data_IF_919960342679
#
_entry.id   IF_919960342679
#
_cell.length_a   1.000
_cell.length_b   1.000
_cell.length_c   1.000
_cell.angle_alpha   90.00
_cell.angle_beta   90.00
_cell.angle_gamma   90.00
#
_symmetry.space_group_name_H-M   'P 1'
#
loop_
_entity.id
_entity.type
_entity.pdbx_description
1 polymer ?
#
# COMPACT_ATOMS: atom_id res chain seq x y z
N UNK A 1 -3.51 -2.62 2.75
CA UNK A 1 -4.34 -2.92 3.46
C UNK A 1 -5.84 -2.51 3.45
N UNK A 2 -6.48 -1.06 3.92
CA UNK A 2 -7.30 -0.77 3.64
C UNK A 2 -8.29 -1.64 2.46
N UNK A 3 -7.43 -1.11 1.06
CA UNK A 3 -8.73 -2.12 0.16
C UNK A 3 -8.56 -3.52 -0.27
N UNK A 4 -8.26 -4.24 0.99
CA UNK A 4 -8.14 -6.07 0.49
C UNK A 4 -9.42 -6.30 1.63
N UNK A 5 -9.00 -5.31 3.02
CA UNK A 5 -9.99 -5.90 4.25
C UNK A 5 -11.54 -6.02 4.20
N UNK A 6 -11.44 -4.15 3.43
CA UNK A 6 -12.70 -3.96 3.64
C UNK A 6 -13.94 -3.90 1.91
N UNK A 7 -13.16 -4.42 0.85
CA UNK A 7 -13.37 -4.75 0.11
C UNK A 7 -14.34 -6.48 0.35
N UNK A 8 -13.96 -7.10 1.31
CA UNK A 8 -15.19 -8.10 1.75
C UNK A 8 -16.40 -7.72 2.52
N UNK A 9 -16.59 -6.68 2.65
CA UNK A 9 -17.95 -6.28 3.29
C UNK A 9 -18.31 -5.47 1.92
N UNK A 10 -19.58 -5.93 1.53
CA UNK A 10 -20.12 -5.03 0.15
C UNK A 10 -21.34 -3.93 0.56
N UNK A 11 -20.89 -3.39 1.57
CA UNK A 11 -21.83 -2.28 2.26
C UNK A 11 -20.49 -1.18 2.56
N UNK A 12 -19.50 -0.90 1.86
CA UNK A 12 -17.87 -0.36 2.37
C UNK A 12 -17.76 0.62 1.32
N UNK A 13 -18.19 0.28 -0.20
CA UNK A 13 -18.11 0.89 -1.23
C UNK A 13 -19.01 2.24 -1.17
N UNK A 14 -18.41 3.75 -1.24
CA UNK A 14 -17.33 3.75 -1.50
C UNK A 14 -16.21 4.45 -0.20
N UNK A 15 -16.44 4.17 0.72
CA UNK A 15 -15.46 4.61 1.99
C UNK A 15 -14.12 4.46 1.97
N UNK A 16 -13.76 2.48 1.69
CA UNK A 16 -12.41 2.38 1.99
C UNK A 16 -11.55 3.22 0.87
N UNK A 17 -12.26 3.85 -0.44
CA UNK A 17 -11.39 3.88 -1.55
C UNK A 17 -11.38 5.51 -1.23
N UNK A 18 -11.65 6.69 -0.70
CA UNK A 18 -11.71 7.35 -0.06
C UNK A 18 -10.90 7.60 0.59
N UNK A 19 -11.08 7.00 1.89
CA UNK A 19 -9.92 6.82 3.30
C UNK A 19 -8.55 6.47 2.60
N UNK A 20 -8.26 5.67 1.47
CA UNK A 20 -7.32 5.41 0.92
C UNK A 20 -6.64 6.58 0.58
N UNK A 21 -7.39 6.99 -0.69
CA UNK A 21 -6.97 8.20 -1.25
C UNK A 21 -6.11 9.13 -0.61
N UNK A 22 -7.29 9.59 0.29
CA UNK A 22 -6.71 10.88 1.61
C UNK A 22 -5.80 10.26 2.12
N UNK A 23 -5.55 9.21 2.97
CA UNK A 23 -4.06 8.90 3.34
C UNK A 23 -2.99 9.01 2.61
N UNK A 24 -3.14 8.31 1.33
CA UNK A 24 -2.07 8.13 0.06
C UNK A 24 -1.57 9.74 -0.59
N UNK A 25 -2.79 10.85 -0.59
CA UNK A 25 -2.38 12.06 -0.78
C UNK A 25 -1.30 12.77 -0.02
N UNK A 26 -2.14 12.85 1.53
CA UNK A 26 -1.75 12.98 2.30
C UNK A 26 0.04 12.62 2.56
N UNK A 27 -0.03 11.34 2.69
CA UNK A 27 1.70 10.89 2.66
C UNK A 27 2.42 11.36 1.67
N UNK A 28 2.24 11.56 0.49
CA UNK A 28 2.79 12.36 -0.76
C UNK A 28 3.33 13.71 -0.66
N UNK A 29 2.06 14.14 -0.25
CA UNK A 29 2.57 16.18 0.02
C UNK A 29 3.85 15.98 1.25
N UNK A 30 3.73 15.16 2.26
CA UNK A 30 4.59 15.03 3.28
C UNK A 30 6.25 14.75 2.91
N UNK A 31 5.85 13.69 2.25
CA UNK A 31 7.11 12.87 0.92
C UNK A 31 7.85 13.74 0.38
N UNK A 32 6.83 14.70 -0.72
CA UNK A 32 7.11 16.00 -1.70
C UNK A 32 8.17 16.57 -0.52
N UNK A 33 7.54 16.94 0.28
CA UNK A 33 8.29 18.58 1.50
C UNK A 33 9.65 17.91 2.05
N UNK A 34 9.50 16.56 2.57
CA UNK A 34 10.61 15.84 2.74
C UNK A 34 11.78 15.75 2.09
N UNK A 35 11.20 15.28 0.76
CA UNK A 35 12.47 15.36 -0.31
C UNK A 35 12.85 16.47 -0.86
N UNK A 36 12.23 17.70 -0.69
CA UNK A 36 12.63 18.64 -1.18
C UNK A 36 13.69 19.38 0.21
N UNK A 37 13.40 19.04 1.53
CA UNK A 37 14.07 19.66 1.96
C UNK A 37 15.40 18.43 2.52
N UNK A 38 15.42 17.28 1.86
CA UNK A 38 16.25 16.71 1.99
C UNK A 38 16.93 17.30 0.65
N UNK A 39 17.03 17.57 -0.33
CA UNK A 39 17.56 18.50 -1.91
C UNK A 39 18.25 19.38 -1.27
N UNK A 40 17.47 20.92 -0.39
CA UNK A 40 17.84 21.86 0.35
C UNK A 40 19.24 21.48 0.98
N UNK A 41 18.87 20.89 1.82
CA UNK A 41 20.32 20.12 2.61
C UNK A 41 21.59 19.63 1.99
N UNK A 42 21.41 19.24 0.79
CA UNK A 42 22.69 18.58 0.16
C UNK A 42 23.19 19.63 -0.26
N UNK A 43 22.28 20.87 -0.63
CA UNK A 43 22.94 21.90 -1.98
C UNK A 43 23.36 22.80 -0.89
N UNK A 44 22.96 22.95 0.12
CA UNK A 44 23.59 23.83 1.90
C UNK A 44 25.33 23.22 2.00
N UNK A 45 25.12 21.97 1.83
CA UNK A 45 26.33 20.67 2.34
C UNK A 45 27.32 20.11 1.48
N UNK A 46 28.15 21.26 0.79
CA UNK A 46 28.88 21.04 -0.58
C UNK A 46 30.09 20.64 -0.05
N UNK A 47 30.17 18.79 -0.49
CA UNK A 47 31.37 17.66 -0.14
C UNK A 47 30.75 16.77 0.64
N UNK A 48 29.54 17.01 1.01
CA UNK A 48 28.72 15.58 1.71
C UNK A 48 27.44 15.50 1.00
N UNK A 49 27.99 13.82 0.60
CA UNK A 49 26.65 13.43 -0.35
C UNK A 49 26.55 11.72 0.68
N UNK A 50 25.29 11.63 0.70
CA UNK A 50 24.91 10.15 0.74
C UNK A 50 24.37 10.04 -0.52
N UNK A 51 25.19 9.33 -1.34
CA UNK A 51 24.57 8.87 -2.51
C UNK A 51 23.19 7.58 -2.21
N UNK A 52 23.38 6.95 -1.43
CA UNK A 52 22.74 5.87 -1.77
C UNK A 52 20.70 6.18 -1.40
N UNK A 53 20.91 6.84 0.12
CA UNK A 53 20.03 7.29 0.52
C UNK A 53 19.30 8.16 -0.47
N UNK A 54 20.02 9.27 -1.16
CA UNK A 54 19.59 10.30 -2.13
C UNK A 54 19.05 9.75 -3.40
N UNK A 55 19.38 8.74 -3.84
CA UNK A 55 19.05 7.96 -5.03
C UNK A 55 17.71 7.03 -4.98
N UNK A 56 17.30 7.02 -3.48
CA UNK A 56 16.47 5.68 -3.22
C UNK A 56 15.50 6.91 -2.85
N UNK A 57 15.88 8.07 -2.19
CA UNK A 57 14.76 8.83 -2.18
C UNK A 57 14.12 9.62 -3.53
N UNK A 58 15.15 9.62 -4.48
CA UNK A 58 14.47 10.74 -5.74
C UNK A 58 13.92 9.17 -6.40
N UNK A 59 14.12 7.89 -6.32
CA UNK A 59 13.31 6.86 -6.84
C UNK A 59 11.98 6.72 -6.13
N UNK A 60 11.77 6.94 -4.69
CA UNK A 60 11.06 7.05 -4.13
C UNK A 60 10.04 7.92 -4.88
N UNK A 61 10.54 9.32 -4.62
CA UNK A 61 9.48 10.24 -5.24
C UNK A 61 8.94 10.13 -6.82
N UNK A 62 9.99 9.97 -7.20
CA UNK A 62 9.14 9.38 -8.65
C UNK A 62 8.23 8.26 -8.75
N UNK A 63 8.41 7.21 -8.25
CA UNK A 63 7.31 6.15 -8.16
C UNK A 63 6.17 6.19 -7.48
N UNK A 64 6.40 7.19 -6.68
CA UNK A 64 5.07 7.85 -5.82
C UNK A 64 4.18 8.90 -6.33
N UNK A 65 4.79 9.91 -7.44
CA UNK A 65 3.88 10.46 -8.42
C UNK A 65 3.75 9.88 -9.38
N UNK A 66 3.92 8.84 -10.15
CA UNK A 66 3.16 7.95 -10.48
C UNK A 66 2.19 7.19 -9.96
N UNK A 67 2.28 6.51 -8.95
CA UNK A 67 1.42 6.03 -8.05
C UNK A 67 0.08 7.16 -7.85
N UNK A 68 0.42 8.38 -7.70
CA UNK A 68 -0.95 9.29 -7.37
C UNK A 68 -1.33 9.60 -8.86
N UNK A 69 -1.00 9.48 -9.90
CA UNK A 69 -1.63 9.47 -10.79
C UNK A 69 -2.54 8.29 -11.67
N UNK A 70 -2.34 7.35 -10.99
CA UNK A 70 -3.14 6.02 -10.78
C UNK A 70 -4.64 6.17 -10.10
N UNK A 71 -4.50 7.24 -10.05
CA UNK A 71 -6.30 7.91 -9.13
C UNK A 71 -7.07 8.17 -10.47
N UNK A 72 -6.11 9.14 -11.56
CA UNK A 72 -6.72 9.65 -12.57
C UNK A 72 -6.50 8.60 -13.51
N UNK A 73 -6.06 7.98 -13.49
CA UNK A 73 -6.18 6.91 -15.23
C UNK A 73 -7.00 5.40 -14.71
N UNK A 74 -7.81 5.61 -13.58
CA UNK A 74 -8.33 4.84 -13.39
C UNK A 74 -9.82 4.33 -13.75
N UNK A 75 -9.32 2.59 -14.78
CA UNK A 75 -9.86 2.31 -15.65
C UNK A 75 -11.62 1.63 -14.74
N UNK A 76 -12.28 2.08 -15.51
CA UNK A 76 -14.18 1.09 -15.46
C UNK A 76 -14.03 -0.26 -14.56
N UNK A 77 -14.66 -0.80 -14.00
CA UNK A 77 -14.38 -2.15 -13.23
C UNK A 77 -14.53 -3.32 -14.45
N UNK A 78 -15.09 -3.08 -15.51
CA UNK A 78 -15.54 -4.19 -16.49
C UNK A 78 -14.41 -3.87 -17.47
N UNK A 79 -13.53 -2.90 -17.50
CA UNK A 79 -12.10 -2.70 -18.49
C UNK A 79 -11.15 -3.38 -18.48
N UNK A 80 -10.89 -4.05 -19.92
CA UNK A 80 -10.01 -5.19 -20.09
C UNK A 80 -7.99 -4.53 -19.38
N UNK A 81 -8.29 -3.21 -19.57
CA UNK A 81 -7.05 -2.24 -19.11
C UNK A 81 -7.14 -2.30 -17.55
N UNK A 82 -8.24 -2.51 -16.58
CA UNK A 82 -8.11 -2.59 -15.03
C UNK A 82 -7.46 -3.74 -15.05
N UNK A 83 -7.12 -4.81 -15.23
CA UNK A 83 -6.24 -5.43 -14.84
C UNK A 83 -4.60 -5.05 -14.44
N UNK A 84 -4.42 -4.86 -16.21
CA UNK A 84 -2.95 -4.29 -15.98
C UNK A 84 -2.73 -2.95 -14.98
N UNK A 85 -3.68 -2.19 -15.35
CA UNK A 85 -3.90 -1.12 -13.91
C UNK A 85 -3.66 -1.60 -12.47
N UNK A 86 -3.98 -3.04 -11.98
CA UNK A 86 -3.89 -3.50 -10.92
C UNK A 86 -2.64 -3.67 -10.55
N UNK A 87 -1.88 -4.10 -11.82
CA UNK A 87 -0.77 -5.07 -11.85
C UNK A 87 -0.01 -4.04 -11.89
N UNK A 88 0.26 -2.82 -12.34
CA UNK A 88 1.34 -1.80 -12.23
C UNK A 88 1.35 -0.84 -10.68
N UNK A 89 0.05 -1.02 -10.09
CA UNK A 89 -0.61 -0.32 -9.02
C UNK A 89 0.03 -0.81 -7.92
N UNK A 90 -0.58 -1.97 -7.94
CA UNK A 90 0.29 -2.87 -6.84
C UNK A 90 1.56 -3.12 -6.57
N UNK A 91 2.33 -3.60 -8.09
CA UNK A 91 3.88 -3.28 -8.00
C UNK A 91 4.79 -2.26 -7.51
N UNK A 92 4.03 -1.03 -7.96
CA UNK A 92 4.78 0.08 -7.64
C UNK A 92 4.20 0.37 -5.92
N UNK A 93 3.04 -0.23 -5.87
CA UNK A 93 3.03 0.39 -4.65
C UNK A 93 3.89 -0.58 -3.24
N UNK A 94 3.82 -1.70 -3.43
CA UNK A 94 5.19 -2.63 -2.63
C UNK A 94 6.13 -2.32 -2.99
N UNK A 95 6.74 -1.81 -4.64
CA UNK A 95 8.21 -1.35 -4.39
C UNK A 95 8.48 0.27 -3.41
N UNK A 96 7.46 0.98 -3.47
CA UNK A 96 7.22 2.13 -2.81
C UNK A 96 7.29 2.07 -0.97
N UNK A 97 6.85 1.03 -0.15
CA UNK A 97 6.75 0.32 0.67
C UNK A 97 8.21 -0.04 1.11
N UNK A 98 8.89 -0.81 0.40
CA UNK A 98 9.92 -1.53 0.90
C UNK A 98 11.41 -0.92 0.38
N UNK A 99 11.09 0.24 -0.65
CA UNK A 99 12.59 1.21 -0.48
C UNK A 99 11.82 2.09 0.63
N UNK A 100 10.85 2.41 0.61
CA UNK A 100 10.46 3.34 1.63
C UNK A 100 11.31 3.13 3.27
N UNK A 101 10.87 1.55 3.49
CA UNK A 101 11.70 1.51 4.88
C UNK A 101 12.97 1.05 4.79
N UNK A 102 13.60 0.78 3.83
CA UNK A 102 15.25 1.09 3.36
C UNK A 102 15.68 2.38 3.62
N UNK A 103 15.13 3.24 3.08
CA UNK A 103 15.52 4.39 3.00
C UNK A 103 15.14 5.08 4.12
N UNK A 104 14.53 5.13 5.15
CA UNK A 104 14.33 5.43 6.68
C UNK A 104 15.34 4.76 7.04
N UNK A 105 16.04 3.69 7.34
CA UNK A 105 16.98 2.91 7.69
C UNK A 105 18.09 4.08 7.55
N UNK A 106 18.04 3.91 6.15
CA UNK A 106 19.49 4.73 5.65
C UNK A 106 19.59 6.24 6.19
N UNK A 107 18.13 6.67 6.37
CA UNK A 107 18.68 8.15 7.12
C UNK A 107 18.71 8.26 8.63
N UNK A 108 18.12 7.71 9.33
CA UNK A 108 18.32 6.99 10.63
C UNK A 108 19.94 6.78 10.97
N UNK A 109 20.59 6.00 10.26
CA UNK A 109 21.62 5.83 10.40
C UNK A 109 23.32 6.98 9.93
N UNK A 110 22.28 7.65 9.25
CA UNK A 110 22.87 8.81 8.51
C UNK A 110 23.35 9.98 9.64
N UNK A 111 21.85 10.31 10.29
CA UNK A 111 21.25 10.97 11.28
C UNK A 111 22.42 10.74 12.74
N UNK A 112 22.16 9.57 12.66
CA UNK A 112 22.92 8.74 13.97
C UNK A 112 22.03 9.40 15.24
N UNK A 113 20.92 9.04 15.13
CA UNK A 113 20.12 9.46 16.58
C UNK A 113 19.76 8.83 17.54
N UNK A 114 19.28 9.21 18.59
CA UNK A 114 19.35 8.36 20.05
C UNK A 114 18.49 6.60 19.62
N UNK A 115 18.83 5.78 19.77
CA UNK A 115 18.37 4.47 19.77
C UNK A 115 17.18 4.28 19.29
N UNK A 116 16.43 5.02 20.77
CA UNK A 116 14.96 5.13 20.49
C UNK A 116 14.35 5.39 19.61
N UNK A 117 14.76 6.41 18.77
CA UNK A 117 13.64 6.63 17.52
C UNK A 117 14.02 5.07 16.75
N UNK A 118 15.30 4.58 16.22
CA UNK A 118 15.26 3.50 15.69
C UNK A 118 14.66 2.40 16.12
N UNK A 119 14.07 2.09 17.48
CA UNK A 119 13.17 1.09 18.33
C UNK A 119 12.18 1.37 17.59
N UNK A 120 11.17 2.91 17.96
CA UNK A 120 10.33 3.69 17.06
C UNK A 120 9.58 3.15 16.29
N UNK A 121 10.71 3.01 15.55
CA UNK A 121 10.11 2.91 13.92
C UNK A 121 10.04 1.69 13.56
N UNK A 122 10.69 0.40 14.12
CA UNK A 122 10.83 -0.56 14.37
C UNK A 122 9.57 -1.01 14.76
N UNK A 123 8.93 -0.91 15.79
CA UNK A 123 7.78 -0.95 16.53
C UNK A 123 6.56 -0.98 15.77
N UNK A 124 6.54 0.27 15.00
CA UNK A 124 5.54 0.75 14.13
C UNK A 124 5.36 -0.15 13.29
N UNK A 125 6.51 -0.74 12.57
CA UNK A 125 6.54 -1.46 11.09
C UNK A 125 5.92 -2.86 11.69
N UNK A 126 6.64 -3.36 12.50
CA UNK A 126 6.12 -5.12 13.30
C UNK A 126 4.46 -4.83 13.77
N UNK A 127 4.03 -3.43 14.25
CA UNK A 127 2.74 -3.53 14.73
C UNK A 127 1.92 -3.04 13.31
N UNK A 128 2.08 -2.20 12.42
CA UNK A 128 1.45 -2.39 11.16
C UNK A 128 1.67 -4.01 10.42
N UNK A 129 2.49 -4.58 9.88
CA UNK A 129 2.89 -5.70 9.76
C UNK A 129 1.86 -6.87 10.88
N UNK A 130 1.80 -6.74 12.17
CA UNK A 130 0.97 -7.71 12.85
C UNK A 130 -0.42 -7.29 12.00
N UNK A 131 -1.01 -5.85 12.07
CA UNK A 131 -2.15 -6.01 12.49
C UNK A 131 -2.62 -6.34 10.70
N UNK A 132 -1.51 -6.00 9.81
CA UNK A 132 -2.24 -6.42 8.08
C UNK A 132 -2.10 -8.30 8.12
N UNK A 133 -1.26 -9.12 9.49
CA UNK A 133 -1.29 -10.13 9.10
C UNK A 133 -2.92 -10.88 9.96
N UNK A 134 -3.18 -10.19 11.13
CA UNK A 134 -4.21 -10.48 12.15
C UNK A 134 -5.80 -10.15 10.95
N UNK A 135 -5.72 -9.35 9.74
CA UNK A 135 -6.66 -8.97 9.29
C UNK A 135 -6.71 -9.83 7.60
N UNK A 136 -5.58 -9.96 6.94
CA UNK A 136 -5.51 -11.41 6.60
C UNK A 136 -5.55 -13.10 7.05
N UNK A 137 -5.50 -13.17 8.24
CA UNK A 137 -6.19 -14.41 8.75
C UNK A 137 -7.94 -14.18 9.09
N UNK A 138 -8.21 -12.95 9.42
CA UNK A 138 -9.46 -13.06 9.38
C UNK A 138 -10.58 -13.18 7.74
N UNK A 139 -9.91 -12.22 7.21
CA UNK A 139 -10.18 -12.45 5.45
C UNK A 139 -10.57 -14.05 5.05
N UNK A 140 -9.32 -14.55 5.02
CA UNK A 140 -9.16 -16.28 5.18
C UNK A 140 -10.17 -17.13 5.65
N UNK A 141 -10.66 -16.81 6.79
CA UNK A 141 -11.79 -17.34 7.89
C UNK A 141 -13.22 -17.53 7.31
N UNK A 142 -13.43 -15.99 6.96
CA UNK A 142 -14.22 -15.48 6.14
C UNK A 142 -15.01 -16.37 5.31
N UNK A 143 -13.80 -15.93 4.29
CA UNK A 143 -13.78 -16.71 2.63
C UNK A 143 -14.06 -17.89 2.33
N UNK A 144 -13.14 -18.78 3.60
CA UNK A 144 -13.61 -20.01 3.92
C UNK A 144 -14.66 -20.63 4.64
N UNK A 145 -15.59 -19.73 5.24
CA UNK A 145 -16.85 -19.91 5.74
C UNK A 145 -18.04 -19.57 4.72
N UNK A 146 -17.35 -18.77 3.65
CA UNK A 146 -18.49 -18.61 2.52
C UNK A 146 -18.87 -19.66 1.54
N UNK A 147 -17.29 -20.11 1.33
CA UNK A 147 -17.31 -21.58 0.41
C UNK A 147 -17.66 -22.17 1.19
N UNK A 148 -17.53 -22.96 2.33
CA UNK A 148 -18.20 -23.69 3.04
C UNK A 148 -19.59 -23.32 2.94
N UNK A 149 -20.88 -22.68 3.37
CA UNK A 149 -22.00 -22.46 3.30
C UNK A 149 -22.62 -22.30 1.58
N UNK A 150 -22.08 -21.95 0.62
CA UNK A 150 -21.79 -22.43 -0.77
C UNK A 150 -22.22 -23.80 -0.62
N UNK A 151 -21.37 -24.35 -0.28
CA UNK A 151 -20.96 -25.72 -0.59
C UNK A 151 -22.08 -26.75 0.06
N UNK A 152 -22.60 -26.69 1.25
CA UNK A 152 -23.93 -26.80 2.10
C UNK A 152 -25.09 -26.45 1.69
N UNK A 153 -25.39 -25.47 0.80
CA UNK A 153 -26.83 -25.32 -0.14
C UNK A 153 -27.03 -26.47 -0.69
N UNK A 154 -27.76 -27.97 -0.85
CA UNK A 154 -28.28 -28.48 -1.66
C UNK A 154 -28.06 -27.97 -3.21
N UNK A 155 -27.90 -28.23 -3.69
CA UNK A 155 -28.13 -28.28 -5.49
C UNK A 155 -29.55 -28.65 -5.33
N UNK A 156 -30.45 -27.54 -5.56
CA UNK A 156 -31.69 -27.93 -5.99
C UNK A 156 -31.21 -28.42 -8.17
N UNK A 157 -31.61 -29.84 -7.34
CA UNK A 157 -31.00 -30.68 -8.90
C UNK A 157 -32.74 -30.36 -9.70
N UNK A 158 -32.14 -30.00 -10.53
CA UNK A 158 -32.82 -30.73 -12.39
C UNK A 158 -33.63 -31.90 -11.38
N UNK A 159 -34.92 -31.26 -11.85
CA UNK A 159 -35.73 -32.99 -12.23
C UNK A 159 -36.87 -32.25 -12.96
N UNK A 160 -36.72 -32.26 -14.54
CA UNK A 160 -36.98 -33.52 -15.23
C UNK A 160 -38.85 -33.25 -15.73
N UNK A 161 -38.95 -33.45 -17.29
CA UNK A 161 -39.78 -34.23 -17.36
C UNK A 161 -41.26 -33.73 -18.00
N UNK A 162 -41.95 -33.70 -18.93
CA UNK A 162 -42.86 -33.88 -19.95
C UNK A 162 -43.97 -33.58 -18.88
N UNK A 163 -45.11 -32.40 -20.31
CA UNK A 163 -46.05 -33.13 -20.91
C UNK A 163 -46.09 -31.94 -22.06
#
# INVERSE_FOLDING_TARGET
MIARYIRTFESADPAWFYLHAFCQVSAYAIGVAGWGTGLKLGSESPGITYSTHRNIGISLFVLATVQIFALFIRPKKDHKYRFYWNVYHHSFGYAILVLGIFNVFKGINILKPEDKWKTAYMIVIIALGGISLLLEAITWVVVLKRKSRKSTKPYDGYNNGQS
#
